data_IF_481259558183
#
_entry.id   IF_481259558183
#
_cell.length_a   1.000
_cell.length_b   1.000
_cell.length_c   1.000
_cell.angle_alpha   90.00
_cell.angle_beta   90.00
_cell.angle_gamma   90.00
#
_symmetry.space_group_name_H-M   'P 1'
#
loop_
_entity.id
_entity.type
_entity.pdbx_description
1 polymer ?
#
# COMPACT_ATOMS: atom_id res chain seq x y z
N UNK A 1 -4.84 23.21 -2.81
CA UNK A 1 -3.19 22.86 -3.58
C UNK A 1 -2.48 23.39 -4.37
N UNK A 2 -0.90 23.93 -4.10
CA UNK A 2 -0.32 24.68 -4.18
C UNK A 2 0.38 23.97 -5.32
N UNK A 3 0.35 22.83 -6.31
CA UNK A 3 0.43 22.16 -6.92
C UNK A 3 -0.11 21.94 -8.23
N UNK A 4 0.14 22.22 -9.51
CA UNK A 4 -0.35 22.05 -10.45
C UNK A 4 -0.83 20.20 -10.89
N UNK A 5 -1.85 20.18 -11.35
CA UNK A 5 -2.58 18.92 -11.34
C UNK A 5 -1.68 18.70 -12.72
N UNK A 6 -0.70 17.48 -12.64
CA UNK A 6 -0.57 17.00 -13.98
C UNK A 6 -1.60 16.00 -15.18
N UNK A 7 -2.94 16.03 -14.38
CA UNK A 7 -4.35 15.27 -15.19
C UNK A 7 -3.92 13.71 -14.80
N UNK A 8 -4.95 12.94 -15.19
CA UNK A 8 -5.39 11.36 -14.86
C UNK A 8 -4.47 10.93 -16.23
N UNK A 9 -4.44 9.74 -16.03
CA UNK A 9 -3.41 9.14 -17.02
C UNK A 9 -4.65 8.31 -17.85
N UNK A 10 -4.60 8.59 -19.33
CA UNK A 10 -5.71 8.07 -20.05
C UNK A 10 -6.58 6.64 -20.42
N UNK A 11 -5.43 5.32 -20.02
CA UNK A 11 -5.27 4.62 -19.91
C UNK A 11 -6.23 3.95 -18.19
N UNK A 12 -7.05 4.89 -17.72
CA UNK A 12 -7.81 4.75 -16.63
C UNK A 12 -8.74 3.71 -16.77
N UNK A 13 -9.48 3.28 -17.77
CA UNK A 13 -10.67 2.39 -18.22
C UNK A 13 -10.20 1.21 -18.25
N UNK A 14 -9.28 1.18 -19.15
CA UNK A 14 -8.10 -0.36 -19.25
C UNK A 14 -7.51 -1.03 -17.95
N UNK A 15 -7.12 0.22 -17.11
CA UNK A 15 -6.67 -0.09 -16.05
C UNK A 15 -7.35 -0.90 -14.79
N UNK A 16 -8.70 -0.16 -14.87
CA UNK A 16 -9.96 -0.51 -14.18
C UNK A 16 -10.16 -2.10 -14.68
N UNK A 17 -10.07 -2.46 -16.02
CA UNK A 17 -10.75 -3.33 -16.27
C UNK A 17 -9.66 -4.87 -15.81
N UNK A 18 -8.40 -4.30 -16.29
CA UNK A 18 -7.14 -5.45 -16.19
C UNK A 18 -6.91 -5.70 -14.63
N UNK A 19 -7.23 -4.41 -13.83
CA UNK A 19 -6.96 -4.68 -12.17
C UNK A 19 -8.19 -5.27 -11.40
N UNK A 20 -9.44 -5.70 -11.86
CA UNK A 20 -10.69 -6.77 -11.65
C UNK A 20 -10.41 -8.21 -12.41
N UNK A 21 -9.88 -8.37 -13.83
CA UNK A 21 -9.77 -9.57 -14.53
C UNK A 21 -8.45 -10.22 -13.54
N UNK A 22 -7.66 -9.36 -13.35
CA UNK A 22 -6.26 -9.99 -12.00
C UNK A 22 -6.78 -10.42 -11.01
N UNK A 23 -7.60 -9.52 -10.39
CA UNK A 23 -8.17 -9.91 -8.74
C UNK A 23 -9.11 -11.73 -9.10
N UNK A 24 -9.76 -11.83 -10.09
CA UNK A 24 -10.27 -12.89 -10.71
C UNK A 24 -9.40 -14.33 -10.75
N UNK A 25 -8.61 -13.62 -11.76
CA UNK A 25 -7.03 -14.78 -11.74
C UNK A 25 -6.55 -14.95 -10.70
N UNK A 26 -6.36 -14.54 -9.48
CA UNK A 26 -5.17 -14.70 -8.78
C UNK A 26 -6.38 -15.51 -7.59
N UNK A 27 -7.82 -15.52 -7.78
CA UNK A 27 -8.88 -15.68 -7.15
C UNK A 27 -9.16 -15.07 -5.25
N UNK A 28 -8.85 -14.00 -5.78
CA UNK A 28 -9.49 -13.03 -4.73
C UNK A 28 -10.94 -13.23 -5.12
N UNK A 29 -11.54 -13.97 -3.92
CA UNK A 29 -12.94 -13.97 -3.44
C UNK A 29 -13.80 -12.86 -2.55
N UNK A 30 -13.66 -11.60 -3.44
CA UNK A 30 -14.73 -10.64 -2.38
C UNK A 30 -15.39 -10.80 -1.93
N UNK A 31 -16.16 -10.64 -1.35
CA UNK A 31 -17.74 -10.75 -0.43
C UNK A 31 -18.56 -9.85 -0.93
N UNK A 32 -19.76 -9.66 -1.34
CA UNK A 32 -20.62 -8.51 -2.12
C UNK A 32 -20.66 -7.24 -1.32
N UNK A 33 -20.23 -7.13 -0.05
CA UNK A 33 -19.66 -5.56 0.27
C UNK A 33 -18.38 -5.09 0.44
N UNK A 34 -17.32 -6.22 0.30
CA UNK A 34 -16.39 -6.00 -0.17
C UNK A 34 -15.83 -5.44 -1.57
N UNK A 35 -16.64 -6.04 -2.21
CA UNK A 35 -16.88 -5.73 -3.55
C UNK A 35 -17.37 -4.15 -3.81
N UNK A 36 -17.97 -3.97 -3.46
CA UNK A 36 -19.19 -2.55 -3.69
C UNK A 36 -18.09 -1.64 -2.64
N UNK A 37 -17.53 -1.55 -1.90
CA UNK A 37 -16.24 -0.75 -0.88
C UNK A 37 -14.88 -0.97 -1.83
N UNK A 38 -14.69 -1.90 -2.73
CA UNK A 38 -13.40 -1.65 -3.51
C UNK A 38 -13.99 -0.93 -4.85
N UNK A 39 -14.88 -1.10 -5.48
CA UNK A 39 -15.07 -0.27 -6.63
C UNK A 39 -15.65 1.26 -6.00
N UNK A 40 -15.83 1.01 -5.26
CA UNK A 40 -16.67 3.12 -4.54
C UNK A 40 -14.96 3.53 -4.36
N UNK A 41 -13.26 2.96 -3.88
CA UNK A 41 -12.67 3.61 -3.41
C UNK A 41 -12.16 3.79 -4.67
N UNK A 42 -12.44 2.99 -5.91
CA UNK A 42 -11.47 3.37 -7.19
C UNK A 42 -10.00 3.21 -7.37
N UNK A 43 -9.17 2.30 -6.65
CA UNK A 43 -7.73 2.08 -6.66
C UNK A 43 -7.39 2.55 -8.11
N UNK A 44 -7.99 2.94 -9.40
CA UNK A 44 -7.29 3.10 -10.79
C UNK A 44 -7.29 4.34 -10.74
N UNK A 45 -8.15 5.34 -10.19
CA UNK A 45 -8.06 6.64 -10.44
C UNK A 45 -7.09 7.18 -9.76
N UNK A 46 -6.65 6.53 -8.33
CA UNK A 46 -5.64 6.86 -7.67
C UNK A 46 -4.41 6.74 -8.09
N UNK A 47 -4.36 5.77 -8.79
CA UNK A 47 -3.14 5.04 -9.46
C UNK A 47 -2.91 6.25 -11.28
N UNK A 48 -3.51 6.58 -11.39
CA UNK A 48 -3.92 6.99 -12.99
C UNK A 48 -3.38 8.92 -12.64
N UNK A 49 -3.81 9.06 -11.05
CA UNK A 49 -4.04 10.66 -10.87
C UNK A 49 -1.99 10.62 -10.33
N UNK A 50 -1.76 9.63 -9.96
CA UNK A 50 -0.18 8.84 -8.68
C UNK A 50 0.74 9.40 -9.98
N UNK A 51 -0.10 8.27 -11.01
CA UNK A 51 1.03 7.99 -12.07
C UNK A 51 0.66 8.28 -13.85
N UNK A 52 0.73 9.61 -13.62
CA UNK A 52 -0.17 10.03 -15.06
C UNK A 52 1.02 9.75 -16.24
N UNK A 53 1.89 9.71 -16.03
CA UNK A 53 2.76 9.48 -17.23
C UNK A 53 3.84 7.93 -17.39
N UNK A 54 3.18 7.32 -16.76
CA UNK A 54 3.48 5.55 -16.64
C UNK A 54 2.85 5.01 -17.85
N UNK A 55 3.69 3.66 -18.46
CA UNK A 55 3.58 3.06 -18.94
C UNK A 55 2.13 2.43 -18.85
N UNK A 56 1.34 2.10 -19.75
CA UNK A 56 -0.18 1.16 -19.35
C UNK A 56 -0.09 -0.09 -18.49
N UNK A 57 1.42 -0.67 -18.93
CA UNK A 57 2.06 -1.85 -18.05
C UNK A 57 2.28 -1.61 -16.20
N UNK A 58 2.64 -0.72 -16.57
CA UNK A 58 3.24 -0.37 -14.95
C UNK A 58 2.15 -0.01 -14.23
N UNK A 59 1.13 1.11 -15.10
CA UNK A 59 -0.02 1.40 -14.12
C UNK A 59 -0.89 0.51 -13.57
N UNK A 60 -1.15 -0.55 -14.76
CA UNK A 60 -1.82 -1.74 -14.70
C UNK A 60 -1.31 -2.76 -13.25
N UNK A 61 0.20 -2.78 -13.18
CA UNK A 61 0.86 -3.22 -12.05
C UNK A 61 0.59 -2.43 -10.51
N UNK A 62 0.70 -1.08 -10.84
CA UNK A 62 0.94 -0.23 -9.63
C UNK A 62 -0.92 -0.06 -8.68
N UNK A 63 -2.08 -0.42 -10.13
CA UNK A 63 -3.30 -0.39 -9.51
C UNK A 63 -3.52 -2.01 -8.83
N UNK A 64 -2.85 -2.95 -9.17
CA UNK A 64 -3.29 -4.14 -8.19
C UNK A 64 -2.55 -4.32 -7.41
N UNK A 65 -1.05 -3.50 -6.71
CA UNK A 65 -0.60 -3.26 -5.82
C UNK A 65 -1.47 -2.60 -4.68
N UNK A 66 -2.21 -1.44 -5.65
CA UNK A 66 -3.24 -0.63 -4.44
C UNK A 66 -4.80 -1.18 -4.36
N UNK A 67 -4.69 -2.44 -5.34
CA UNK A 67 -6.08 -3.30 -4.93
C UNK A 67 -6.12 -4.34 -3.61
N UNK A 68 -4.38 -5.01 -4.43
CA UNK A 68 -4.17 -5.60 -3.06
C UNK A 68 -4.16 -5.37 -1.94
N UNK A 69 -3.34 -3.78 -1.54
CA UNK A 69 -3.46 -3.32 -0.74
C UNK A 69 -4.86 -3.25 0.21
N UNK A 70 -5.86 -2.35 -0.54
CA UNK A 70 -6.96 -2.25 -0.07
C UNK A 70 -7.47 -3.77 0.87
N UNK A 71 -7.42 -4.66 0.31
CA UNK A 71 -7.42 -6.29 0.31
C UNK A 71 -7.03 -6.40 2.03
N UNK A 72 -5.81 -5.87 2.26
CA UNK A 72 -4.92 -6.31 3.49
C UNK A 72 -5.88 -5.40 4.21
N UNK A 73 -6.21 -3.90 3.95
CA UNK A 73 -6.38 -3.17 4.78
C UNK A 73 -7.98 -3.77 5.64
N UNK A 74 -8.61 -3.92 4.60
CA UNK A 74 -10.31 -4.83 5.28
C UNK A 74 -10.04 -6.02 5.93
N UNK A 75 -8.49 -6.85 5.86
CA UNK A 75 -8.37 -7.94 6.71
C UNK A 75 -8.40 -8.03 8.07
N UNK A 76 -7.45 -6.50 7.90
CA UNK A 76 -6.31 -6.11 9.42
C UNK A 76 -7.37 -4.70 10.45
N UNK A 77 -8.33 -4.52 9.56
CA UNK A 77 -9.07 -2.83 9.97
C UNK A 77 -10.73 -3.94 10.31
N UNK A 78 -11.48 -4.54 9.45
CA UNK A 78 -12.34 -4.99 9.67
C UNK A 78 -12.56 -6.51 10.34
N UNK A 79 -11.77 -7.24 9.88
CA UNK A 79 -11.37 -8.08 9.29
C UNK A 79 -10.94 -9.10 11.40
N UNK A 80 -10.84 -10.47 11.47
CA UNK A 80 -10.60 -11.39 12.74
C UNK A 80 -8.90 -10.76 13.08
N UNK A 81 -8.17 -10.46 12.05
CA UNK A 81 -6.32 -10.58 12.43
C UNK A 81 -6.72 -9.56 13.46
N UNK A 82 -7.24 -8.60 12.98
CA UNK A 82 -6.91 -6.80 13.28
C UNK A 82 -7.60 -6.79 15.15
N UNK A 83 -8.36 -8.00 15.11
CA UNK A 83 -8.77 -8.18 16.84
C UNK A 83 -8.32 -9.06 17.82
N UNK A 84 -6.87 -9.70 17.13
CA UNK A 84 -6.21 -10.29 17.80
C UNK A 84 -4.97 -10.50 17.19
N UNK A 85 -4.02 -9.84 18.71
CA UNK A 85 -2.64 -9.51 17.83
C UNK A 85 -1.63 -11.03 17.95
N UNK A 86 -1.79 -11.60 18.19
CA UNK A 86 -1.66 -12.88 17.89
C UNK A 86 -2.07 -13.92 16.21
N UNK A 87 -3.11 -13.38 16.03
CA UNK A 87 -3.35 -13.89 14.39
C UNK A 87 -2.53 -12.84 13.59
N UNK A 88 -3.06 -11.43 14.00
CA UNK A 88 -2.41 -10.40 13.33
C UNK A 88 -0.77 -10.76 12.94
N UNK A 89 0.20 -10.81 14.04
CA UNK A 89 1.37 -11.16 13.71
C UNK A 89 1.60 -12.46 13.26
N UNK A 90 0.58 -12.80 13.28
CA UNK A 90 0.87 -14.58 12.68
C UNK A 90 0.50 -14.16 10.78
N UNK A 91 -0.34 -13.10 10.56
CA UNK A 91 -0.64 -13.22 8.94
C UNK A 91 0.59 -12.17 8.62
N UNK A 92 0.46 -11.24 9.24
CA UNK A 92 1.84 -10.41 8.98
C UNK A 92 3.22 -11.10 8.50
N UNK A 93 4.00 -11.95 9.41
CA UNK A 93 4.56 -12.71 9.31
C UNK A 93 4.93 -13.41 8.06
N UNK A 94 3.32 -14.52 7.83
CA UNK A 94 3.38 -14.59 6.43
C UNK A 94 3.79 -13.70 5.15
N UNK A 95 2.81 -12.96 5.12
CA UNK A 95 3.18 -11.61 3.86
C UNK A 95 4.63 -11.28 4.02
N UNK A 96 5.08 -10.99 5.42
CA UNK A 96 6.54 -10.76 5.07
C UNK A 96 7.50 -11.47 4.51
N UNK A 97 7.16 -12.98 4.98
CA UNK A 97 7.83 -14.15 4.47
C UNK A 97 7.70 -14.06 3.58
N UNK A 98 6.60 -14.32 2.42
CA UNK A 98 6.26 -13.82 0.88
C UNK A 98 6.90 -13.51 0.33
N UNK A 99 6.92 -11.88 0.85
CA UNK A 99 7.62 -10.59 0.10
C UNK A 99 8.98 -11.12 -0.12
N UNK A 100 9.47 -12.18 1.20
CA UNK A 100 11.16 -12.38 1.19
C UNK A 100 11.23 -13.48 0.11
N UNK A 101 10.45 -14.17 -0.38
CA UNK A 101 10.50 -15.42 -1.45
C UNK A 101 9.51 -16.88 -1.09
N UNK A 102 9.30 -16.93 0.63
CA UNK A 102 8.55 -17.68 1.01
C UNK A 102 7.57 -18.87 -0.04
N UNK A 103 7.04 -19.51 0.20
CA UNK A 103 5.86 -20.30 -0.78
C UNK A 103 4.53 -19.93 -0.26
N UNK A 104 3.81 -19.33 -1.11
CA UNK A 104 2.45 -18.93 -0.37
C UNK A 104 1.34 -19.99 -0.35
N UNK A 105 0.67 -19.58 0.17
CA UNK A 105 -0.70 -20.98 1.11
C UNK A 105 -1.96 -20.47 0.66
N UNK A 106 -2.38 -19.07 0.42
CA UNK A 106 -3.60 -18.79 0.44
C UNK A 106 -3.47 -17.41 -0.82
N UNK A 107 -4.94 -17.12 -1.43
CA UNK A 107 -5.09 -16.55 -2.42
C UNK A 107 -4.47 -14.95 -2.08
N UNK A 108 -4.13 -14.53 -0.95
CA UNK A 108 -3.64 -13.08 -0.61
C UNK A 108 -1.93 -12.92 -0.70
N UNK A 109 -1.40 -14.36 -0.36
CA UNK A 109 -0.22 -14.75 -0.68
C UNK A 109 0.37 -14.82 -1.89
N UNK A 110 -0.57 -15.44 -2.78
CA UNK A 110 -0.46 -15.59 -4.22
C UNK A 110 -0.22 -14.14 -5.07
N UNK A 111 -1.24 -13.55 -4.43
CA UNK A 111 -1.29 -12.15 -5.21
C UNK A 111 -0.12 -12.00 -4.87
N UNK A 112 0.81 -11.81 -3.16
CA UNK A 112 1.50 -10.78 -3.18
C UNK A 112 2.93 -11.60 -4.06
N UNK A 113 2.99 -12.82 -3.91
CA UNK A 113 4.13 -13.30 -4.45
C UNK A 113 4.29 -12.63 -6.07
N UNK A 114 2.88 -12.90 -6.91
CA UNK A 114 3.09 -12.62 -8.50
C UNK A 114 3.21 -11.09 -8.52
N UNK A 115 2.52 -9.79 -7.22
CA UNK A 115 3.20 -8.67 -8.00
C UNK A 115 4.11 -8.47 -7.27
N UNK A 116 5.64 -9.13 -6.74
CA UNK A 116 6.92 -8.95 -6.07
C UNK A 116 7.56 -9.27 -7.29
N UNK A 117 7.24 -10.96 -8.27
CA UNK A 117 8.11 -11.46 -8.94
C UNK A 117 7.67 -10.51 -10.57
N UNK A 118 6.76 -9.25 -10.85
CA UNK A 118 6.53 -8.29 -11.59
C UNK A 118 7.13 -7.08 -11.35
N UNK A 119 7.93 -6.87 -10.07
CA UNK A 119 8.10 -5.35 -9.93
C UNK A 119 9.54 -5.47 -9.56
N UNK A 120 10.50 -6.58 -8.78
CA UNK A 120 11.70 -6.67 -8.52
C UNK A 120 12.37 -7.05 -9.14
N UNK A 121 12.27 -8.18 -10.36
CA UNK A 121 13.20 -8.46 -11.73
C UNK A 121 13.78 -7.02 -11.89
N UNK A 122 15.28 -7.32 -12.44
CA UNK A 122 16.21 -6.10 -13.07
C UNK A 122 16.31 -5.14 -12.27
N UNK A 123 15.63 -5.00 -10.78
CA UNK A 123 16.42 -4.09 -10.15
C UNK A 123 17.44 -4.54 -9.27
N UNK A 124 18.07 -2.99 -8.80
CA UNK A 124 19.35 -2.98 -7.69
C UNK A 124 19.14 -3.24 -6.99
N UNK A 125 19.73 -4.30 -6.01
CA UNK A 125 19.61 -4.89 -4.19
C UNK A 125 18.83 -3.88 -3.35
N UNK A 126 19.60 -2.55 -3.54
CA UNK A 126 19.37 -1.40 -2.76
C UNK A 126 17.47 -1.08 -3.08
N UNK A 127 17.47 -1.14 -3.89
CA UNK A 127 15.95 -0.97 -4.51
C UNK A 127 15.30 -1.72 -3.76
N UNK A 128 15.24 -2.94 -4.28
CA UNK A 128 14.59 -4.30 -3.71
C UNK A 128 14.53 -4.04 -1.91
N UNK A 129 15.83 -3.54 -1.17
CA UNK A 129 15.61 -3.22 -0.11
C UNK A 129 15.29 -2.63 0.57
N UNK A 130 15.06 -1.49 -0.21
CA UNK A 130 14.28 0.19 0.66
C UNK A 130 12.56 -0.27 0.06
N UNK A 131 12.82 -1.09 -1.21
CA UNK A 131 10.97 -1.18 -1.27
C UNK A 131 10.23 -2.31 -0.25
N UNK A 132 11.06 -3.55 0.16
CA UNK A 132 10.60 -4.73 0.75
C UNK A 132 10.62 -3.89 2.27
N UNK A 133 11.33 -3.12 2.85
CA UNK A 133 11.28 -2.35 3.91
C UNK A 133 10.41 -1.77 4.66
N UNK A 134 9.93 -0.82 3.36
CA UNK A 134 8.47 0.09 3.23
C UNK A 134 7.41 -0.68 3.42
N UNK A 135 7.59 -1.80 2.44
CA UNK A 135 6.27 -2.15 2.17
C UNK A 135 5.96 -3.19 3.97
N UNK A 136 6.86 -3.77 4.23
CA UNK A 136 6.90 -4.93 5.87
C UNK A 136 6.78 -3.67 6.92
N UNK A 137 6.92 -2.52 6.99
CA UNK A 137 6.79 -1.33 7.98
C UNK A 137 5.64 -1.03 7.95
N UNK A 138 4.74 -0.81 6.55
CA UNK A 138 3.56 -0.99 6.68
C UNK A 138 2.71 -1.90 7.27
N UNK A 139 2.85 -2.93 6.95
CA UNK A 139 2.48 -4.43 7.01
C UNK A 139 2.35 -4.44 8.80
N UNK A 140 3.36 -3.99 9.38
CA UNK A 140 3.87 -4.00 10.85
C UNK A 140 2.76 -3.40 11.40
N UNK A 141 2.34 -2.21 10.64
CA UNK A 141 1.59 -0.92 11.62
C UNK A 141 0.32 -1.59 12.05
N UNK A 142 -0.41 -2.61 11.40
CA UNK A 142 -1.68 -3.43 11.67
C UNK A 142 -1.72 -4.86 13.22
N UNK A 143 -0.27 -4.66 13.57
CA UNK A 143 0.35 -5.82 14.45
C UNK A 143 -0.04 -4.45 15.78
N UNK A 144 0.99 -3.44 15.29
CA UNK A 144 0.94 -2.25 16.82
C UNK A 144 -0.04 -1.62 17.17
N UNK A 145 -1.27 -1.59 15.89
CA UNK A 145 -2.34 -0.83 16.23
C UNK A 145 -3.02 -2.00 16.96
N UNK A 146 -3.30 -3.34 16.66
CA UNK A 146 -4.05 -4.75 17.27
C UNK A 146 -3.45 -4.75 18.60
N UNK A 147 -2.28 -4.18 19.33
CA UNK A 147 -1.77 -4.68 20.45
C UNK A 147 -2.07 -2.97 21.22
N UNK A 148 -2.61 -1.95 20.87
CA UNK A 148 -2.87 -0.98 21.22
C UNK A 148 -4.44 -0.61 21.70
N UNK A 149 -5.29 -1.33 20.66
CA UNK A 149 -6.35 -1.81 20.72
C UNK A 149 -7.02 -2.63 21.64
N UNK A 150 -6.20 -3.78 21.40
CA UNK A 150 -6.37 -5.11 22.77
C UNK A 150 -5.57 -4.06 23.77
N UNK A 151 -5.08 -3.41 24.19
CA UNK A 151 -4.32 -2.58 25.60
C UNK A 151 -5.85 -1.48 25.90
N UNK A 152 -6.30 -1.31 25.33
CA UNK A 152 -7.63 0.26 25.44
C UNK A 152 -6.68 1.32 25.35
N UNK A 153 -5.48 2.00 24.57
CA UNK A 153 -4.70 2.62 24.39
C UNK A 153 -4.93 3.38 23.39
N UNK A 154 -4.93 4.90 23.61
CA UNK A 154 -5.05 5.59 22.49
C UNK A 154 -3.35 6.09 22.23
N UNK A 155 -3.20 6.07 20.70
CA UNK A 155 -1.66 7.07 21.44
C UNK A 155 -1.65 8.46 21.51
N UNK A 156 -0.29 8.85 21.96
CA UNK A 156 -0.57 10.38 21.62
C UNK A 156 -0.49 10.75 20.45
N UNK A 157 -0.70 12.05 20.17
CA UNK A 157 -0.18 13.07 18.82
C UNK A 157 0.73 12.70 17.91
N UNK A 158 1.88 12.58 18.85
CA UNK A 158 3.27 12.70 18.75
C UNK A 158 3.80 10.80 18.51
N UNK A 159 3.13 10.12 18.45
CA UNK A 159 3.12 8.79 18.47
C UNK A 159 2.40 8.03 17.33
N UNK A 160 0.99 8.66 17.08
CA UNK A 160 0.17 8.62 16.16
C UNK A 160 1.03 9.03 14.75
N UNK A 161 1.27 10.65 15.05
CA UNK A 161 2.20 11.19 13.25
C UNK A 161 3.46 10.19 13.27
N UNK A 162 4.07 9.18 13.99
CA UNK A 162 4.93 8.72 13.38
C UNK A 162 4.52 7.33 13.05
N UNK A 163 3.59 6.55 13.47
CA UNK A 163 2.79 5.36 13.10
C UNK A 163 1.97 5.56 11.84
N UNK A 164 1.18 7.30 11.48
CA UNK A 164 0.59 7.66 10.91
C UNK A 164 1.42 7.47 9.10
N UNK A 165 3.20 7.54 9.67
CA UNK A 165 3.37 7.70 8.28
C UNK A 165 4.00 6.53 7.58
N UNK A 166 3.63 5.35 8.27
CA UNK A 166 3.95 4.16 7.71
C UNK A 166 2.83 3.40 7.56
N UNK A 167 1.41 3.42 8.71
CA UNK A 167 0.30 3.19 8.15
C UNK A 167 -0.61 3.71 6.87
N UNK A 168 -0.21 4.68 6.63
CA UNK A 168 -0.68 5.29 5.29
C UNK A 168 -0.18 4.42 4.12
N UNK A 169 0.32 3.76 4.19
CA UNK A 169 1.05 2.94 2.85
C UNK A 169 1.70 3.67 1.62
N UNK A 170 1.86 5.20 1.67
CA UNK A 170 2.76 5.66 1.08
C UNK A 170 4.05 5.95 0.73
N UNK A 171 5.15 5.04 0.99
CA UNK A 171 6.48 5.32 1.24
C UNK A 171 6.73 3.65 0.02
N UNK A 172 5.63 3.05 0.03
CA UNK A 172 6.04 1.85 -1.33
C UNK A 172 5.58 2.35 -2.52
N UNK A 173 4.69 3.24 -2.43
CA UNK A 173 4.48 3.98 -4.04
C UNK A 173 5.40 4.48 -4.67
N UNK A 174 6.16 5.66 -3.30
CA UNK A 174 6.97 6.63 -3.75
C UNK A 174 8.07 5.47 -4.45
N UNK A 175 8.34 4.34 -4.06
CA UNK A 175 9.55 3.60 -4.65
C UNK A 175 9.09 3.13 -5.74
N UNK A 176 7.82 2.73 -6.42
CA UNK A 176 7.27 2.41 -7.72
C UNK A 176 7.58 3.94 -8.41
N UNK A 177 7.70 5.13 -7.84
CA UNK A 177 7.49 5.73 -9.16
C UNK A 177 9.30 6.14 -9.62
N UNK A 178 10.74 5.41 -8.67
CA UNK A 178 11.51 5.58 -9.77
C UNK A 178 11.58 4.26 -10.71
N UNK A 179 10.76 3.67 -10.80
CA UNK A 179 10.58 2.55 -12.08
C UNK A 179 10.06 3.18 -13.32
N UNK A 180 9.07 4.48 -12.89
CA UNK A 180 8.59 5.19 -13.88
C UNK A 180 9.44 5.89 -14.61
N UNK A 181 10.61 6.33 -13.77
CA UNK A 181 11.55 7.22 -14.12
C UNK A 181 12.64 6.28 -14.14
N UNK A 182 12.73 5.63 -14.32
CA UNK A 182 13.80 4.08 -15.17
C UNK A 182 15.19 4.48 -14.22
N UNK A 183 15.20 4.97 -13.09
CA UNK A 183 16.16 5.11 -11.58
C UNK A 183 16.10 3.84 -10.90
N UNK A 184 17.51 3.94 -10.35
CA UNK A 184 17.27 3.54 -8.75
C UNK A 184 18.08 3.96 -7.93
N UNK A 185 17.76 4.70 -7.43
CA UNK A 185 18.62 5.58 -6.02
C UNK A 185 19.38 4.54 -5.50
N UNK A 186 20.66 5.44 -5.52
CA UNK A 186 22.12 4.92 -4.62
C UNK A 186 21.56 5.54 -3.33
N UNK A 187 22.00 4.47 -2.19
CA UNK A 187 22.17 4.70 -0.85
C UNK A 187 22.37 5.94 -0.20
N UNK A 188 23.34 6.66 -0.81
CA UNK A 188 23.55 8.16 -0.97
C UNK A 188 22.38 8.69 -0.94
N UNK A 189 22.02 8.82 -2.28
CA UNK A 189 20.80 10.02 -2.52
C UNK A 189 19.23 9.37 -1.49
N UNK A 190 19.25 8.16 -1.35
CA UNK A 190 18.24 8.08 0.03
C UNK A 190 18.60 8.53 1.27
N UNK A 191 19.78 8.17 1.68
CA UNK A 191 20.02 9.04 3.18
C UNK A 191 20.49 10.20 3.31
N UNK A 192 20.22 11.29 2.28
CA UNK A 192 20.14 12.63 2.38
C UNK A 192 19.10 13.10 2.97
N UNK A 193 19.16 14.08 4.29
CA UNK A 193 18.01 14.53 5.16
C UNK A 193 17.15 14.88 4.55
N UNK A 194 17.45 15.91 3.52
CA UNK A 194 16.17 16.21 2.47
C UNK A 194 15.00 15.57 1.76
N UNK A 195 15.74 14.49 1.10
CA UNK A 195 15.27 13.22 0.55
C UNK A 195 14.31 12.60 1.81
N UNK A 196 14.92 12.08 2.72
CA UNK A 196 14.17 11.52 4.03
C UNK A 196 12.94 13.13 4.21
N UNK A 197 13.27 13.80 4.77
CA UNK A 197 12.13 15.08 5.32
C UNK A 197 11.04 15.15 3.90
N UNK A 198 11.91 15.24 2.36
CA UNK A 198 10.64 15.18 1.00
C UNK A 198 9.57 13.40 1.72
N UNK A 199 10.19 12.77 1.52
CA UNK A 199 9.16 11.40 1.80
C UNK A 199 8.21 11.54 2.97
N UNK A 200 8.44 12.25 3.58
CA UNK A 200 8.08 12.33 5.01
C UNK A 200 6.97 13.25 4.97
N UNK A 201 7.06 14.49 4.17
CA UNK A 201 5.81 15.39 4.23
C UNK A 201 5.05 15.05 2.77
N UNK A 202 5.32 13.93 1.98
CA UNK A 202 3.99 13.62 0.96
C UNK A 202 2.88 12.80 1.49
N UNK A 203 4.28 11.98 2.90
CA UNK A 203 3.37 10.85 2.94
C UNK A 203 2.57 11.51 4.27
N UNK A 204 3.12 12.29 5.27
CA UNK A 204 2.37 13.29 6.05
C UNK A 204 1.27 13.93 5.27
N UNK A 205 1.20 14.42 4.34
CA UNK A 205 0.20 15.61 3.45
C UNK A 205 -0.70 14.02 2.92
N UNK A 206 -0.28 13.33 2.45
CA UNK A 206 -1.66 12.09 1.88
C UNK A 206 -2.35 11.48 3.42
N UNK A 207 -1.79 10.95 4.44
CA UNK A 207 -2.52 10.93 5.31
C UNK A 207 -3.25 11.56 6.30
N UNK A 208 -3.20 13.15 6.45
CA UNK A 208 -4.28 13.96 6.73
C UNK A 208 -5.55 14.08 6.21
N UNK A 209 -4.69 13.92 4.54
CA UNK A 209 -5.94 14.02 3.56
C UNK A 209 -6.63 13.46 3.73
N UNK A 210 -6.05 11.90 3.92
CA UNK A 210 -7.25 10.62 3.93
C UNK A 210 -8.06 10.73 5.74
N UNK A 211 -7.11 11.16 6.31
CA UNK A 211 -7.80 11.14 8.02
C UNK A 211 -9.40 12.47 7.86
N UNK A 212 -8.69 13.71 7.21
CA UNK A 212 -9.94 14.51 6.60
C UNK A 212 -11.01 13.92 6.28
N UNK A 213 -10.89 13.45 5.17
CA UNK A 213 -12.03 12.98 4.28
C UNK A 213 -12.33 11.52 4.53
N UNK A 214 -12.06 10.85 5.66
CA UNK A 214 -12.39 9.60 6.19
C UNK A 214 -13.41 9.69 7.46
N UNK A 215 -13.10 10.63 7.96
CA UNK A 215 -13.52 11.12 9.43
C UNK A 215 -15.21 10.61 9.62
N UNK A 216 -16.20 11.24 8.69
CA UNK A 216 -17.38 10.86 8.83
C UNK A 216 -17.65 9.12 9.06
N UNK A 217 -16.73 8.90 7.82
CA UNK A 217 -17.39 7.20 8.03
C UNK A 217 -16.54 6.83 9.47
N UNK A 218 -15.23 6.76 9.35
CA UNK A 218 -14.68 6.29 11.13
C UNK A 218 -15.31 6.90 12.17
N UNK A 219 -15.97 7.91 11.96
CA UNK A 219 -16.60 8.69 13.80
C UNK A 219 -17.65 7.65 13.36
N UNK A 220 -18.55 6.80 12.64
CA UNK A 220 -19.51 6.33 12.84
C UNK A 220 -19.57 4.62 12.93
N UNK A 221 -18.00 4.17 13.56
CA UNK A 221 -17.72 3.00 13.41
C UNK A 221 -17.26 2.82 14.86
#
# INVERSE_FOLDING_TARGET
>A
MPFQSAGCHPGLAKTRETAWEWAESEGLDLSVPARKKMIRTRPELWISLIFPKASQDHLDLFCQWLFWAFLVDDEFDDGPAGRNPLMCEKAITRLVDVLDGATPNGPMERALAGLRDRTCPGRSPQWNRQFRRDTAAWLWTYYAEAVERAAGQVPSRSEFAKHRRDSVAMQPFLCLHEITAEIDLPDSARSLPAYIALRNAVTDHSGLCNDICSFEKEAAL
#
